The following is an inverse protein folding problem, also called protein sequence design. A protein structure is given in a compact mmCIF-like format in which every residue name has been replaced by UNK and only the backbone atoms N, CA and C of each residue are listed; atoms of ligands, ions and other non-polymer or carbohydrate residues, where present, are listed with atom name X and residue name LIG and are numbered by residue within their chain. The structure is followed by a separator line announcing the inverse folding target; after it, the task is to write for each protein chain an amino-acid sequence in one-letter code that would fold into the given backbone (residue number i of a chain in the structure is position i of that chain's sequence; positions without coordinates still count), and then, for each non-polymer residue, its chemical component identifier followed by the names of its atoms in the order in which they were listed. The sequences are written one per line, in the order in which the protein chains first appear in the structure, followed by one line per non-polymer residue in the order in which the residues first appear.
data_IF_930257904531
#
_entry.id   IF_930257904531
#
_cell.length_a   1.000
_cell.length_b   1.000
_cell.length_c   1.000
_cell.angle_alpha   90.00
_cell.angle_beta   90.00
_cell.angle_gamma   90.00
#
_symmetry.space_group_name_H-M   'P 1'
#
loop_
_entity.id
_entity.type
_entity.pdbx_description
1 polymer ?
#
# COMPACT_ATOMS: atom_id res chain seq x y z
N UNK A 1 -0.60 13.43 -21.47
CA UNK A 1 -0.92 12.37 -21.10
C UNK A 1 -0.65 11.74 -19.48
N UNK A 2 -1.37 11.37 -18.87
CA UNK A 2 -1.09 10.89 -17.26
C UNK A 2 -0.61 9.26 -17.87
N UNK A 3 0.55 8.88 -17.32
CA UNK A 3 0.84 7.54 -17.09
C UNK A 3 1.68 7.12 -15.64
N UNK A 4 0.86 6.29 -15.15
CA UNK A 4 1.45 5.25 -13.80
C UNK A 4 2.01 4.22 -14.22
N UNK A 5 2.93 3.69 -13.43
CA UNK A 5 3.35 2.23 -12.88
C UNK A 5 3.97 1.61 -11.66
N UNK A 6 3.45 0.90 -11.68
CA UNK A 6 3.36 0.01 -10.00
C UNK A 6 4.24 -0.94 -10.00
N UNK A 7 5.10 -1.50 -9.17
CA UNK A 7 5.63 -2.68 -8.53
C UNK A 7 6.03 -3.03 -7.11
N UNK A 8 5.68 -3.75 -6.57
CA UNK A 8 6.47 -4.04 -5.32
C UNK A 8 7.34 -4.78 -5.13
N UNK A 9 7.92 -4.48 -6.16
CA UNK A 9 9.98 -4.75 -6.11
C UNK A 9 10.37 -3.60 -6.74
N UNK A 10 11.55 -3.06 -6.30
CA UNK A 10 12.32 -2.36 -7.11
C UNK A 10 13.08 -2.16 -7.97
N UNK A 11 13.69 -2.95 -7.75
CA UNK A 11 14.16 -3.57 -9.77
C UNK A 11 13.30 -3.59 -10.40
N UNK A 12 11.99 -4.01 -10.44
CA UNK A 12 10.76 -3.94 -11.02
C UNK A 12 10.28 -2.37 -11.32
N UNK A 13 10.40 -1.59 -10.61
CA UNK A 13 10.35 -0.20 -10.62
C UNK A 13 11.20 0.38 -11.68
N UNK A 14 12.77 0.64 -11.34
CA UNK A 14 13.96 0.64 -12.12
C UNK A 14 13.95 0.39 -13.50
N UNK A 15 13.19 -1.11 -13.54
CA UNK A 15 13.02 -1.98 -15.08
C UNK A 15 11.76 -1.14 -15.69
N UNK A 16 10.88 -0.32 -15.06
CA UNK A 16 10.02 0.24 -15.73
C UNK A 16 10.53 1.80 -16.03
N UNK A 17 10.75 2.51 -15.23
CA UNK A 17 11.40 3.58 -15.38
C UNK A 17 12.50 3.68 -16.47
N UNK A 18 13.11 2.80 -16.77
CA UNK A 18 14.38 2.75 -18.03
C UNK A 18 13.62 2.80 -19.01
N UNK A 19 12.84 1.72 -19.16
CA UNK A 19 11.68 1.56 -20.84
C UNK A 19 11.06 2.34 -21.03
N UNK A 20 10.72 3.18 -19.46
CA UNK A 20 9.57 4.35 -19.91
C UNK A 20 10.60 5.20 -20.67
N UNK A 21 11.83 6.15 -20.12
CA UNK A 21 12.92 6.79 -21.13
C UNK A 21 13.14 6.26 -22.19
N UNK A 22 13.44 5.07 -22.60
CA UNK A 22 13.64 4.13 -23.96
C UNK A 22 12.87 5.09 -24.53
N UNK A 23 11.23 4.32 -24.31
CA UNK A 23 10.26 4.66 -25.57
C UNK A 23 9.72 5.73 -25.78
N UNK A 24 10.18 6.86 -24.62
CA UNK A 24 10.08 8.41 -24.90
C UNK A 24 11.29 8.90 -25.82
N UNK A 25 12.21 8.61 -25.66
CA UNK A 25 13.68 8.88 -26.35
C UNK A 25 13.54 8.24 -28.36
N UNK A 26 13.19 7.12 -28.55
CA UNK A 26 12.62 6.71 -29.26
C UNK A 26 11.40 7.42 -30.50
N UNK A 27 11.06 8.13 -29.78
CA UNK A 27 9.35 8.60 -30.38
C UNK A 27 9.60 10.57 -30.63
N UNK A 28 11.19 11.23 -30.13
CA UNK A 28 11.25 12.03 -30.41
C UNK A 28 11.49 12.02 -31.71
N UNK A 29 11.35 13.13 -32.73
CA UNK A 29 11.49 13.47 -33.88
C UNK A 29 11.43 14.94 -34.34
N UNK A 30 11.93 15.40 -35.36
CA UNK A 30 12.39 16.38 -35.69
C UNK A 30 10.82 17.52 -35.59
N UNK A 31 9.63 16.75 -35.71
CA UNK A 31 8.46 18.06 -35.49
C UNK A 31 7.25 17.37 -33.98
N UNK A 32 8.09 16.60 -33.20
CA UNK A 32 7.66 16.24 -32.07
C UNK A 32 8.39 16.19 -30.73
N UNK A 33 8.29 17.12 -29.87
CA UNK A 33 8.68 17.15 -28.50
C UNK A 33 8.01 16.17 -27.64
N UNK A 34 8.87 15.82 -26.72
CA UNK A 34 8.27 14.86 -25.61
C UNK A 34 8.95 15.69 -24.73
N UNK A 35 8.35 16.44 -23.44
CA UNK A 35 8.13 16.63 -22.26
C UNK A 35 7.77 15.12 -21.43
N UNK A 36 8.89 15.20 -20.10
CA UNK A 36 8.34 13.98 -19.22
C UNK A 36 8.56 15.10 -18.13
N UNK A 37 7.47 14.85 -17.24
CA UNK A 37 7.39 15.14 -15.79
C UNK A 37 6.62 14.20 -14.64
N UNK A 38 7.97 13.95 -13.64
CA UNK A 38 7.37 13.21 -12.45
C UNK A 38 6.81 14.00 -11.85
N UNK A 39 5.67 13.14 -11.73
CA UNK A 39 4.49 14.05 -10.89
C UNK A 39 4.34 13.71 -9.86
N UNK A 40 4.66 12.31 -9.14
CA UNK A 40 4.82 11.31 -7.73
C UNK A 40 5.40 10.20 -7.95
N UNK A 41 5.65 10.26 -6.70
CA UNK A 41 7.01 8.79 -6.34
C UNK A 41 6.28 8.27 -5.34
N UNK A 42 6.21 6.90 -5.65
CA UNK A 42 5.75 6.01 -4.45
C UNK A 42 6.30 4.88 -3.98
N UNK A 43 7.55 5.27 -3.23
CA UNK A 43 8.96 3.93 -2.97
C UNK A 43 8.40 2.62 -2.35
N UNK A 44 8.96 1.73 -3.20
CA UNK A 44 8.96 0.29 -2.39
C UNK A 44 9.55 0.14 -1.04
N UNK A 45 9.00 -0.69 -0.66
CA UNK A 45 9.49 -1.06 0.91
C UNK A 45 11.33 -1.55 0.75
N UNK A 46 11.63 -1.14 2.06
CA UNK A 46 13.43 -1.25 2.07
C UNK A 46 13.12 -1.71 3.36
N UNK A 47 13.07 -2.99 4.03
CA UNK A 47 13.12 -3.50 5.10
C UNK A 47 14.32 -4.26 5.46
N UNK A 48 15.12 -4.81 6.28
CA UNK A 48 16.27 -5.37 6.55
C UNK A 48 15.32 -7.48 7.37
N UNK A 49 15.65 -7.81 7.66
CA UNK A 49 15.21 -9.29 8.00
C UNK A 49 14.69 -9.13 9.35
N UNK A 50 15.27 -8.28 10.23
CA UNK A 50 15.20 -7.97 11.51
C UNK A 50 13.83 -7.09 12.03
N UNK A 51 13.47 -6.02 10.49
CA UNK A 51 12.27 -5.48 10.54
C UNK A 51 10.77 -5.96 9.58
N UNK A 52 11.56 -6.82 8.68
CA UNK A 52 10.76 -7.71 8.15
C UNK A 52 9.81 -8.69 9.10
N UNK A 53 10.61 -9.27 10.22
CA UNK A 53 10.16 -9.90 11.47
C UNK A 53 9.05 -9.28 12.16
N UNK A 54 9.64 -7.98 12.41
CA UNK A 54 8.63 -7.41 13.23
C UNK A 54 6.90 -6.85 12.56
N UNK A 55 7.21 -6.36 11.52
CA UNK A 55 6.39 -6.28 10.31
C UNK A 55 4.96 -7.71 10.61
N UNK A 56 6.20 -8.88 10.13
CA UNK A 56 5.38 -9.97 9.87
C UNK A 56 4.30 -9.91 11.59
N UNK A 57 4.59 -9.74 12.71
CA UNK A 57 4.27 -9.68 13.97
C UNK A 57 3.06 -8.55 13.95
N UNK A 58 3.17 -7.58 13.42
CA UNK A 58 2.17 -6.93 13.20
C UNK A 58 1.17 -7.25 12.36
N UNK A 59 1.22 -8.08 11.28
CA UNK A 59 0.12 -8.66 10.39
C UNK A 59 -0.45 -10.04 11.53
N UNK A 60 0.32 -10.76 12.17
CA UNK A 60 -0.30 -11.53 12.84
C UNK A 60 -1.50 -10.71 13.51
N UNK A 61 -0.95 -9.72 14.54
CA UNK A 61 -1.67 -9.39 15.82
C UNK A 61 -3.02 -8.25 14.69
N UNK A 62 -2.70 -7.89 14.11
CA UNK A 62 -3.75 -7.55 12.70
C UNK A 62 -5.45 -8.63 12.74
N UNK A 63 -4.53 -9.51 12.02
CA UNK A 63 -5.26 -10.67 11.62
C UNK A 63 -6.23 -11.26 12.54
N UNK A 64 -5.75 -11.32 13.87
CA UNK A 64 -5.86 -11.80 15.32
C UNK A 64 -6.90 -11.06 15.54
N UNK A 65 -7.29 -9.87 15.68
CA UNK A 65 -8.06 -9.11 16.11
C UNK A 65 -9.13 -8.83 14.82
N UNK A 66 -8.88 -8.72 13.88
CA UNK A 66 -10.08 -8.73 12.73
C UNK A 66 -10.69 -10.16 12.77
N UNK A 67 -10.28 -10.92 13.09
CA UNK A 67 -10.81 -12.08 13.54
C UNK A 67 -11.56 -12.45 14.61
N UNK A 68 -11.17 -12.50 15.47
CA UNK A 68 -11.75 -11.69 16.93
C UNK A 68 -13.28 -11.22 17.23
N UNK A 69 -12.96 -9.92 16.45
CA UNK A 69 -14.35 -8.99 16.14
C UNK A 69 -14.49 -8.92 14.61
N UNK A 70 -14.72 -10.04 13.83
CA UNK A 70 -15.65 -10.00 12.57
C UNK A 70 -15.85 -11.43 12.46
N UNK A 71 -15.12 -12.31 12.81
CA UNK A 71 -14.83 -13.87 12.53
C UNK A 71 -14.09 -14.24 10.91
N UNK A 72 -13.53 -13.06 10.64
CA UNK A 72 -12.68 -13.25 9.19
C UNK A 72 -11.38 -13.28 9.55
N UNK A 73 -10.70 -14.10 9.23
CA UNK A 73 -8.94 -13.28 9.06
C UNK A 73 -8.45 -13.29 7.61
N UNK A 74 -8.39 -11.77 7.73
CA UNK A 74 -8.07 -11.34 6.22
C UNK A 74 -6.78 -12.01 5.75
N UNK A 75 -6.78 -12.18 4.60
CA UNK A 75 -5.12 -12.63 4.06
C UNK A 75 -4.52 -11.19 3.76
N UNK A 76 -3.14 -11.11 3.46
CA UNK A 76 -2.35 -10.23 3.66
C UNK A 76 -2.01 -10.28 1.81
N UNK A 77 -2.60 -8.78 1.42
CA UNK A 77 -2.30 -8.84 0.17
C UNK A 77 -1.53 -7.76 0.03
N UNK A 78 -0.48 -7.73 -1.08
CA UNK A 78 0.30 -6.36 -2.04
C UNK A 78 -0.47 -5.41 -2.53
N UNK A 79 -0.09 -3.93 -1.69
CA UNK A 79 -0.56 -2.52 -1.64
C UNK A 79 -0.45 -1.32 -1.77
N UNK A 80 -0.51 -0.50 -2.76
CA UNK A 80 0.41 0.65 -2.58
C UNK A 80 -0.69 1.58 -1.71
N UNK A 81 -0.39 1.77 -0.48
CA UNK A 81 -0.99 2.36 0.63
C UNK A 81 -0.12 3.90 1.21
N UNK A 82 -0.54 4.53 2.19
CA UNK A 82 0.57 5.45 2.29
C UNK A 82 1.80 4.86 3.31
N UNK A 83 1.25 3.43 3.43
CA UNK A 83 2.47 2.66 4.53
C UNK A 83 4.11 2.39 3.81
N UNK A 84 3.61 2.53 2.52
CA UNK A 84 5.03 2.95 1.39
C UNK A 84 6.15 3.81 2.16
N UNK A 85 5.83 4.55 2.34
CA UNK A 85 6.85 5.81 3.29
C UNK A 85 7.28 5.10 4.19
N UNK A 86 6.84 5.41 5.34
CA UNK A 86 7.57 4.47 6.53
C UNK A 86 8.39 3.18 6.08
N UNK A 87 7.65 2.50 5.42
CA UNK A 87 8.50 1.20 4.71
C UNK A 87 9.67 1.30 4.15
N UNK A 88 9.71 2.48 3.12
CA UNK A 88 10.99 2.49 2.16
C UNK A 88 11.98 3.61 3.21
N UNK A 89 11.80 3.86 4.65
CA UNK A 89 12.54 4.45 5.42
C UNK A 89 12.72 3.46 6.36
N UNK A 90 12.61 1.53 6.19
CA UNK A 90 13.12 0.63 7.14
C UNK A 90 11.79 0.46 8.57
N UNK A 91 11.14 1.21 8.53
CA UNK A 91 9.43 1.33 9.48
C UNK A 91 8.43 0.31 9.06
N UNK A 92 8.93 -1.05 10.24
CA UNK A 92 7.90 -1.79 10.03
C UNK A 92 6.44 -1.33 9.79
N UNK A 93 5.65 -1.28 8.87
CA UNK A 93 4.46 -1.01 9.26
C UNK A 93 3.31 -1.57 8.33
N UNK A 94 2.02 -1.68 8.76
CA UNK A 94 0.80 -2.60 8.02
C UNK A 94 -0.37 -1.34 7.97
N UNK A 95 -1.26 -1.64 6.77
CA UNK A 95 -2.06 -0.53 6.61
C UNK A 95 -3.57 -1.98 6.30
N UNK A 96 -5.12 -1.85 7.22
CA UNK A 96 -5.65 -2.63 6.96
C UNK A 96 -6.95 -1.55 7.49
N UNK A 97 -8.14 -2.23 6.49
CA UNK A 97 -9.27 -1.54 6.62
C UNK A 97 -10.10 -1.48 7.49
N UNK A 98 -11.15 -0.65 8.32
CA UNK A 98 -11.52 -0.28 9.12
C UNK A 98 -13.05 -0.46 8.78
N UNK A 99 -13.34 -0.58 7.54
CA UNK A 99 -14.85 -0.60 6.89
C UNK A 99 -14.99 -1.76 5.94
N UNK A 100 -16.23 -2.35 5.59
CA UNK A 100 -16.74 -2.67 4.44
C UNK A 100 -17.22 -2.21 2.97
N UNK A 101 -16.76 -2.74 2.00
CA UNK A 101 -17.15 -1.88 0.79
C UNK A 101 -16.60 -2.35 -0.59
N UNK A 102 -16.89 -1.23 -1.50
CA UNK A 102 -16.44 -2.09 -2.77
C UNK A 102 -16.43 -0.54 -3.59
N UNK A 103 -16.31 -1.14 -4.71
CA UNK A 103 -15.63 0.22 -5.77
C UNK A 103 -14.76 1.20 -5.67
N UNK A 104 -13.99 0.91 -4.94
CA UNK A 104 -12.84 1.91 -4.60
C UNK A 104 -12.18 2.39 -5.47
N UNK A 105 -11.92 3.90 -5.06
CA UNK A 105 -11.95 4.52 -6.33
C UNK A 105 -12.55 4.74 -8.07
N UNK A 106 -13.50 4.67 -7.94
CA UNK A 106 -14.30 4.63 -8.92
C UNK A 106 -15.65 5.59 -8.13
N UNK A 107 -16.56 5.77 -9.43
CA UNK A 107 -18.11 6.67 -8.96
C UNK A 107 -19.12 5.96 -8.34
N UNK A 108 -19.16 4.02 -8.08
CA UNK A 108 -20.09 3.41 -7.50
C UNK A 108 -19.60 3.06 -6.36
N UNK A 109 -18.27 3.34 -5.79
CA UNK A 109 -17.51 3.27 -4.57
C UNK A 109 -18.71 3.85 -3.46
N UNK A 110 -18.71 3.11 -2.36
CA UNK A 110 -19.67 3.01 -1.49
C UNK A 110 -19.03 1.88 -0.33
N UNK A 111 -19.74 2.33 0.84
CA UNK A 111 -19.01 1.68 2.23
C UNK A 111 -20.30 1.02 2.90
N UNK A 112 -20.52 0.00 3.38
CA UNK A 112 -21.46 -0.28 3.96
C UNK A 112 -21.66 0.06 5.52
N UNK A 113 -22.52 0.68 5.92
CA UNK A 113 -22.30 1.74 6.93
C UNK A 113 -22.24 0.75 8.21
N UNK A 114 -23.55 -0.47 8.42
CA UNK A 114 -23.47 -1.20 9.43
C UNK A 114 -21.59 -1.75 9.97
N UNK A 115 -20.54 -1.75 9.02
CA UNK A 115 -19.29 -2.25 9.46
C UNK A 115 -18.74 -1.16 9.73
N UNK A 116 -19.18 0.08 9.96
CA UNK A 116 -18.32 0.88 10.47
C UNK A 116 -18.01 0.80 12.26
N UNK A 117 -19.11 0.63 12.89
CA UNK A 117 -18.88 -0.20 14.21
C UNK A 117 -18.17 -0.89 14.60
N UNK A 118 -18.03 -2.35 13.97
CA UNK A 118 -16.60 -3.04 14.17
C UNK A 118 -15.66 -2.74 13.50
N UNK A 119 -15.78 -2.08 11.97
CA UNK A 119 -14.55 -1.41 12.35
C UNK A 119 -13.69 -0.39 12.79
N UNK A 120 -14.25 0.56 13.36
CA UNK A 120 -14.02 1.47 14.69
C UNK A 120 -13.52 0.41 15.98
N UNK A 121 -14.38 -1.00 16.45
CA UNK A 121 -13.52 -1.23 17.27
C UNK A 121 -12.46 -2.08 16.78
N UNK A 122 -11.91 -2.81 14.99
CA UNK A 122 -11.21 -3.45 14.95
C UNK A 122 -9.37 -2.35 15.32
N UNK A 123 -9.89 -0.69 14.42
CA UNK A 123 -9.33 0.34 14.67
C UNK A 123 -8.51 0.19 16.01
N UNK A 124 -9.48 0.16 16.95
CA UNK A 124 -9.37 1.13 18.43
C UNK A 124 -8.47 0.12 19.00
N UNK A 125 -8.68 -1.57 18.94
CA UNK A 125 -8.07 -2.71 19.84
C UNK A 125 -7.07 -3.05 18.89
N UNK A 126 -6.30 -2.36 17.94
CA UNK A 126 -5.02 -2.57 16.90
C UNK A 126 -4.51 -1.34 17.82
N UNK A 127 -4.74 -0.30 17.97
CA UNK A 127 -4.08 0.85 18.95
C UNK A 127 -4.10 0.13 20.08
N UNK A 128 -4.80 -0.19 20.84
CA UNK A 128 -4.64 -0.73 22.56
C UNK A 128 -3.62 -2.13 22.24
N UNK A 129 -3.80 -2.83 21.54
CA UNK A 129 -2.57 -3.96 21.84
C UNK A 129 -1.40 -3.59 21.56
N UNK A 130 -0.92 -2.62 20.71
CA UNK A 130 0.27 -1.62 20.26
C UNK A 130 0.95 -1.14 22.08
N UNK A 131 0.06 -0.58 22.58
CA UNK A 131 0.44 -0.03 23.73
C UNK A 131 0.63 -1.06 24.90
N UNK A 132 -0.02 -2.13 24.69
CA UNK A 132 0.37 -3.38 26.01
C UNK A 132 1.11 -4.30 25.71
N UNK A 133 2.11 -3.93 24.61
CA UNK A 133 3.17 -5.12 24.58
C UNK A 133 4.75 -4.35 24.42
N UNK A 134 4.55 -3.13 24.79
CA UNK A 134 5.32 -1.87 25.41
C UNK A 134 6.24 -1.77 26.86
#
# INVERSE_FOLDING_TARGET
MLCEYRSDRKDGLEYMEKKFHEIFESHKKEHVEVEVELVGLRPCENLNEEQESRRQEMIQIAQDISEELTGIRPDGIPGSTDCNIPLSMGIPSVCYGAVAGEGAHTREEYVVKASLKTGYQVAFASVLRYFEEV
#
